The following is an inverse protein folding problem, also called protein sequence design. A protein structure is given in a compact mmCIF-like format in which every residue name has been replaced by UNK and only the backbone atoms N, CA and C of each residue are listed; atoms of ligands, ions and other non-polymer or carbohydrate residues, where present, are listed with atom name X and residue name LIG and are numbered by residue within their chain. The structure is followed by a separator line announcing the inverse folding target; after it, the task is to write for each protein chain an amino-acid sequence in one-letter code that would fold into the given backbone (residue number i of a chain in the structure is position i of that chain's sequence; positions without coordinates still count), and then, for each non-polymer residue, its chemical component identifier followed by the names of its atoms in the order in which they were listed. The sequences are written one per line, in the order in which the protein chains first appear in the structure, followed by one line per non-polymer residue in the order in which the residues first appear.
data_IF_163762753541
#
_entry.id   IF_163762753541
#
_cell.length_a   1.000
_cell.length_b   1.000
_cell.length_c   1.000
_cell.angle_alpha   90.00
_cell.angle_beta   90.00
_cell.angle_gamma   90.00
#
_symmetry.space_group_name_H-M   'P 1'
#
loop_
_entity.id
_entity.type
_entity.pdbx_description
1 polymer ?
#
# COMPACT_ATOMS: atom_id res chain seq x y z
N UNK A 1 7.02 12.50 8.12
CA UNK A 1 8.73 11.37 8.83
C UNK A 1 8.64 10.62 8.91
N UNK A 2 9.79 9.53 9.35
CA UNK A 2 9.55 7.94 9.11
C UNK A 2 9.31 7.65 10.23
N UNK A 3 9.20 8.15 11.69
CA UNK A 3 8.35 7.81 13.21
C UNK A 3 6.73 7.78 12.58
N UNK A 4 6.30 8.14 11.46
CA UNK A 4 4.91 8.22 11.19
C UNK A 4 4.52 7.22 10.44
N UNK A 5 5.58 6.32 9.92
CA UNK A 5 5.48 5.45 8.55
C UNK A 5 4.87 4.09 9.38
N UNK A 6 3.75 3.69 9.23
CA UNK A 6 3.73 1.97 9.97
C UNK A 6 3.53 0.89 8.45
N UNK A 7 4.56 -0.42 8.95
CA UNK A 7 3.94 -1.01 7.57
C UNK A 7 3.69 -2.11 7.92
N UNK A 8 2.67 -3.14 7.62
CA UNK A 8 2.56 -4.63 8.05
C UNK A 8 2.49 -5.24 6.82
N UNK A 9 3.15 -6.41 6.83
CA UNK A 9 3.27 -7.48 6.11
C UNK A 9 2.61 -8.84 6.13
N UNK A 10 1.84 -9.41 5.88
CA UNK A 10 1.04 -10.30 6.43
C UNK A 10 0.91 -11.34 4.94
N UNK A 11 2.50 -12.59 5.44
CA UNK A 11 2.40 -13.64 4.29
C UNK A 11 1.14 -14.20 4.61
N UNK A 12 1.69 -16.03 3.89
CA UNK A 12 0.83 -17.31 3.86
C UNK A 12 -0.55 -17.37 4.14
N UNK A 13 -1.39 -16.46 3.22
CA UNK A 13 -2.67 -15.85 2.36
C UNK A 13 -3.36 -16.57 1.75
N UNK A 14 -3.82 -17.17 1.50
CA UNK A 14 -4.79 -18.42 0.63
C UNK A 14 -5.41 -17.15 -0.33
N UNK A 15 -4.35 -17.37 -1.66
CA UNK A 15 -5.17 -15.66 -2.91
C UNK A 15 -4.72 -16.66 -4.00
N UNK A 16 -5.55 -15.67 -4.76
CA UNK A 16 -5.85 -15.99 -6.81
C UNK A 16 -6.08 -14.41 -7.31
N UNK A 17 -4.96 -14.50 -8.57
CA UNK A 17 -5.52 -13.28 -8.95
C UNK A 17 -5.77 -13.49 -10.73
N UNK A 18 -6.72 -13.34 -11.12
CA UNK A 18 -6.90 -13.40 -12.74
C UNK A 18 -7.52 -15.14 -12.75
N UNK A 19 -7.76 -15.69 -11.97
CA UNK A 19 -8.26 -17.06 -11.76
C UNK A 19 -6.20 -17.99 -11.49
N UNK A 20 -5.60 -17.27 -11.03
CA UNK A 20 -3.80 -18.25 -11.07
C UNK A 20 -3.82 -17.91 -9.36
N UNK A 21 -3.17 -18.52 -8.65
CA UNK A 21 -2.61 -18.88 -7.72
C UNK A 21 -1.15 -19.06 -7.29
N UNK A 22 -0.61 -18.49 -8.53
CA UNK A 22 0.66 -18.21 -8.67
C UNK A 22 1.15 -16.42 -8.30
N UNK A 23 2.06 -16.27 -7.23
CA UNK A 23 2.83 -15.27 -5.94
C UNK A 23 1.74 -13.95 -6.83
N UNK A 24 0.92 -13.53 -5.77
CA UNK A 24 0.37 -12.33 -5.62
C UNK A 24 0.08 -11.32 -4.64
N UNK A 25 -0.21 -10.00 -4.71
CA UNK A 25 -0.64 -9.43 -3.65
C UNK A 25 -1.83 -8.35 -3.05
N UNK A 26 -2.09 -8.06 -2.80
CA UNK A 26 -3.02 -6.94 -2.47
C UNK A 26 -2.56 -5.25 -1.54
N UNK A 27 -2.43 -4.38 -1.87
CA UNK A 27 -1.74 -3.54 -0.99
C UNK A 27 -2.87 -2.35 -0.76
N UNK A 28 -2.47 -1.95 0.66
CA UNK A 28 -3.11 -0.43 1.27
C UNK A 28 -2.21 0.55 1.49
N UNK A 29 -2.24 1.89 0.43
CA UNK A 29 -1.49 2.71 0.96
C UNK A 29 -1.88 4.06 1.16
N UNK A 30 -2.30 4.04 2.95
CA UNK A 30 -2.94 5.00 3.25
C UNK A 30 -2.05 6.02 3.73
N UNK A 31 -2.55 7.30 3.21
CA UNK A 31 -1.70 8.57 3.67
C UNK A 31 -2.58 9.79 4.15
N UNK A 32 -2.04 10.84 5.16
CA UNK A 32 -2.57 12.09 4.90
C UNK A 32 -2.38 13.14 4.25
N UNK A 33 -3.51 13.87 3.11
CA UNK A 33 -2.30 14.18 2.02
C UNK A 33 -1.05 13.52 1.16
N UNK A 34 -0.66 14.53 0.23
CA UNK A 34 0.77 13.47 -0.26
C UNK A 34 0.79 12.27 -1.45
N UNK A 35 -1.01 12.59 -1.35
CA UNK A 35 -1.43 11.72 -2.59
C UNK A 35 -2.38 12.14 -3.46
N UNK A 36 -2.74 11.47 -4.77
CA UNK A 36 -3.69 12.27 -5.64
C UNK A 36 -2.93 12.62 -7.31
N UNK A 37 -3.02 12.38 -7.92
CA UNK A 37 -2.76 13.06 -9.57
C UNK A 37 -1.66 12.06 -9.77
N UNK A 38 -0.73 12.69 -10.34
CA UNK A 38 0.82 12.16 -11.04
C UNK A 38 1.50 11.68 -9.49
N UNK A 39 1.12 11.81 -8.46
CA UNK A 39 1.82 11.32 -6.82
C UNK A 39 1.29 9.78 -7.06
N UNK A 40 0.63 9.62 -7.13
CA UNK A 40 -0.06 8.49 -6.82
C UNK A 40 0.09 7.16 -8.00
N UNK A 41 0.69 7.92 -9.10
CA UNK A 41 1.53 7.12 -10.25
C UNK A 41 2.85 6.82 -9.40
N UNK A 42 3.81 8.13 -9.11
CA UNK A 42 4.88 7.98 -8.58
C UNK A 42 5.21 6.54 -7.42
N UNK A 43 4.29 7.03 -6.43
CA UNK A 43 4.06 5.84 -5.67
C UNK A 43 3.55 4.44 -5.67
N UNK A 44 3.04 4.35 -6.58
CA UNK A 44 2.71 2.91 -7.33
C UNK A 44 4.10 2.54 -7.94
N UNK A 45 4.72 3.15 -8.74
CA UNK A 45 6.00 2.65 -9.34
C UNK A 45 6.87 2.41 -8.35
N UNK A 46 7.33 3.04 -7.39
CA UNK A 46 8.29 3.26 -6.26
C UNK A 46 8.28 1.86 -5.27
N UNK A 47 7.01 2.08 -4.87
CA UNK A 47 6.39 0.62 -4.12
C UNK A 47 6.05 -0.81 -5.14
N UNK A 48 5.68 -0.76 -6.37
CA UNK A 48 6.15 -2.00 -7.11
C UNK A 48 6.99 -2.88 -7.39
N UNK A 49 8.09 -1.56 -7.90
CA UNK A 49 9.26 -2.07 -8.00
C UNK A 49 9.69 -2.33 -6.44
N UNK A 50 9.63 -1.75 -5.66
CA UNK A 50 10.46 -2.44 -4.30
C UNK A 50 9.98 -3.72 -4.37
N UNK A 51 8.32 -4.10 -4.09
CA UNK A 51 7.97 -5.67 -3.98
C UNK A 51 8.35 -6.75 -5.04
N UNK A 52 8.63 -5.95 -5.95
CA UNK A 52 8.81 -7.15 -7.31
C UNK A 52 10.24 -7.55 -6.61
N UNK A 53 10.77 -6.54 -6.33
CA UNK A 53 12.79 -6.28 -6.63
C UNK A 53 13.02 -7.91 -4.67
N UNK A 54 11.90 -7.29 -3.76
CA UNK A 54 12.20 -7.81 -2.63
C UNK A 54 11.45 -9.26 -2.63
N UNK A 55 9.98 -9.73 -2.87
CA UNK A 55 9.58 -10.40 -2.87
C UNK A 55 9.20 -11.26 -4.13
N UNK A 56 9.77 -11.01 -5.48
CA UNK A 56 9.70 -11.80 -6.79
C UNK A 56 8.14 -11.85 -7.22
N UNK A 57 7.11 -11.06 -6.62
CA UNK A 57 6.04 -10.73 -7.26
C UNK A 57 6.08 -9.98 -8.02
N UNK A 58 5.61 -10.34 -9.59
CA UNK A 58 5.69 -9.42 -10.92
C UNK A 58 4.34 -8.33 -10.88
N UNK A 59 4.99 -6.92 -10.60
CA UNK A 59 3.88 -5.49 -11.17
C UNK A 59 2.37 -6.19 -11.65
N UNK A 60 2.32 -7.13 -12.14
CA UNK A 60 0.95 -7.20 -13.19
C UNK A 60 0.22 -8.29 -12.15
N UNK A 61 1.40 -8.83 -11.11
CA UNK A 61 -0.20 -9.66 -10.25
C UNK A 61 -0.87 -8.62 -8.79
N UNK A 62 -0.54 -7.64 -8.82
CA UNK A 62 -0.89 -7.09 -7.66
C UNK A 62 -1.61 -6.01 -7.86
N UNK A 63 -2.43 -5.16 -6.87
CA UNK A 63 -2.85 -3.86 -6.86
C UNK A 63 -2.58 -2.90 -5.70
N UNK A 64 -2.25 -2.16 -6.09
CA UNK A 64 -2.14 -0.98 -5.01
C UNK A 64 -3.17 -0.22 -4.69
N UNK A 65 -3.84 -0.38 -3.66
CA UNK A 65 -4.92 1.14 -3.30
C UNK A 65 -4.36 1.93 -2.50
N UNK A 66 -4.37 2.80 -3.23
CA UNK A 66 -4.13 4.41 -2.78
C UNK A 66 -5.15 5.51 -1.95
N UNK A 67 -4.96 5.65 -0.54
CA UNK A 67 -6.34 6.41 -0.52
C UNK A 67 -6.04 7.50 0.01
N UNK A 68 -6.22 8.73 0.43
CA UNK A 68 -6.24 10.11 0.79
C UNK A 68 -6.74 9.88 2.41
N UNK A 69 -6.55 9.69 3.61
CA UNK A 69 -7.12 9.78 4.86
C UNK A 69 -7.62 11.23 5.50
N UNK A 70 -8.40 11.87 5.63
CA UNK A 70 -9.07 12.99 6.02
C UNK A 70 -8.24 12.89 7.71
N UNK A 71 -7.92 14.29 8.04
CA UNK A 71 -6.90 14.31 9.11
C UNK A 71 -7.94 13.73 10.11
N UNK A 72 -9.08 14.45 10.47
CA UNK A 72 -10.48 13.83 11.63
C UNK A 72 -10.61 12.48 11.51
N UNK A 73 -10.18 11.07 10.53
CA UNK A 73 -10.37 9.98 10.09
C UNK A 73 -9.14 9.23 10.67
N UNK A 74 -7.84 9.25 11.32
CA UNK A 74 -7.10 8.63 11.43
C UNK A 74 -6.69 8.96 12.78
N UNK A 75 -6.50 7.96 13.54
CA UNK A 75 -6.70 8.07 15.28
C UNK A 75 -5.25 7.81 15.39
N UNK A 76 -4.77 8.32 16.24
CA UNK A 76 -2.94 8.30 16.96
C UNK A 76 -3.03 8.69 18.20
N UNK A 77 -2.37 8.07 19.28
CA UNK A 77 -2.25 9.06 20.88
C UNK A 77 -3.31 9.05 21.12
N UNK A 78 -4.70 8.23 21.29
CA UNK A 78 -5.59 8.69 21.76
C UNK A 78 -6.59 9.99 21.18
N UNK A 79 -6.09 10.33 20.00
CA UNK A 79 -7.02 11.49 19.86
C UNK A 79 -6.96 11.21 18.32
N UNK A 80 -7.21 12.44 17.26
CA UNK A 80 -7.05 12.11 15.70
C UNK A 80 -6.27 13.39 15.59
N UNK A 81 -5.65 13.48 14.04
CA UNK A 81 -4.68 14.10 13.66
C UNK A 81 -5.72 15.47 13.54
N UNK A 82 -7.08 15.99 13.35
CA UNK A 82 -8.10 16.94 12.86
C UNK A 82 -8.15 17.32 14.48
#
# INVERSE_FOLDING_TARGET
PESYVLIHVNPGQVMSFGGSQEPCAMVYLDSQGKVGGEKNKQLAHSVGTHIENCLGIKQDRFYIKICDIPRCDLGFKGTTFG
#
